data_IF_055972578963
#
_entry.id   IF_055972578963
#
_cell.length_a   1.000
_cell.length_b   1.000
_cell.length_c   1.000
_cell.angle_alpha   90.00
_cell.angle_beta   90.00
_cell.angle_gamma   90.00
#
_symmetry.space_group_name_H-M   'P 1'
#
loop_
_entity.id
_entity.type
_entity.pdbx_description
1 polymer ?
#
# COMPACT_ATOMS: atom_id res chain seq x y z
N UNK A 1 14.34 49.32 17.72
CA UNK A 1 14.00 49.07 16.31
C UNK A 1 13.17 49.60 15.38
N UNK A 2 13.71 50.68 14.53
CA UNK A 2 12.61 50.96 13.59
C UNK A 2 11.17 50.21 13.14
N UNK A 3 9.99 50.81 13.66
CA UNK A 3 8.95 50.34 13.26
C UNK A 3 9.11 49.12 11.97
N UNK A 4 9.48 49.98 10.84
CA UNK A 4 9.36 49.61 9.49
C UNK A 4 10.07 48.11 8.91
N UNK A 5 11.41 48.43 9.85
CA UNK A 5 12.43 47.49 9.61
C UNK A 5 12.10 46.03 10.45
N UNK A 6 11.35 46.25 11.51
CA UNK A 6 10.42 44.69 12.16
C UNK A 6 9.02 44.80 11.31
N UNK A 7 8.17 45.35 10.55
CA UNK A 7 7.47 44.63 9.31
C UNK A 7 8.20 44.03 8.29
N UNK A 8 9.37 44.88 8.13
CA UNK A 8 9.91 43.99 6.75
C UNK A 8 10.44 42.71 7.03
N UNK A 9 10.75 42.16 7.99
CA UNK A 9 11.29 41.50 8.99
C UNK A 9 10.43 40.19 8.94
N UNK A 10 9.10 40.62 9.78
CA UNK A 10 7.50 40.13 9.62
C UNK A 10 7.59 39.48 7.94
N UNK A 11 6.82 40.12 7.12
CA UNK A 11 6.94 40.22 5.76
C UNK A 11 7.66 38.83 5.52
N UNK A 12 8.73 39.49 5.64
CA UNK A 12 9.88 38.59 4.97
C UNK A 12 9.90 36.73 6.06
N UNK A 13 9.81 36.62 7.06
CA UNK A 13 9.27 35.59 7.75
C UNK A 13 8.59 34.69 7.09
N UNK A 14 7.17 35.31 6.98
CA UNK A 14 5.92 34.82 6.29
C UNK A 14 6.49 34.52 4.80
N UNK A 15 7.23 35.08 3.97
CA UNK A 15 7.04 34.65 2.43
C UNK A 15 8.15 33.43 2.56
N UNK A 16 9.14 33.66 3.49
CA UNK A 16 10.33 32.22 3.70
C UNK A 16 9.22 31.39 3.79
N UNK A 17 8.49 30.99 4.65
CA UNK A 17 7.49 29.88 5.24
C UNK A 17 6.71 29.71 4.40
N UNK A 18 6.25 30.08 3.55
CA UNK A 18 5.07 30.31 2.45
C UNK A 18 6.01 29.31 1.34
N UNK A 19 7.58 29.87 0.81
CA UNK A 19 7.71 29.28 -0.18
C UNK A 19 8.53 28.05 0.14
N UNK A 20 8.92 27.70 1.90
CA UNK A 20 8.63 26.53 1.84
C UNK A 20 8.15 25.44 2.17
N UNK A 21 6.83 25.74 2.17
CA UNK A 21 5.12 25.12 2.42
C UNK A 21 4.60 25.12 1.38
N UNK A 22 4.80 25.74 0.63
CA UNK A 22 4.26 25.54 -1.01
C UNK A 22 4.83 25.57 -2.18
N UNK A 23 6.47 25.91 -2.56
CA UNK A 23 7.21 25.64 -3.43
C UNK A 23 8.34 24.47 -3.64
N UNK A 24 8.28 24.51 -1.97
CA UNK A 24 10.08 23.56 -2.22
C UNK A 24 9.26 22.10 -1.57
N UNK A 25 7.76 21.84 -1.18
CA UNK A 25 7.30 20.67 -0.66
C UNK A 25 6.68 19.83 -2.41
N UNK A 26 6.37 20.45 -3.34
CA UNK A 26 5.67 20.32 -4.72
C UNK A 26 6.92 20.27 -5.22
N UNK A 27 8.01 21.36 -5.58
CA UNK A 27 9.20 20.35 -6.51
C UNK A 27 10.10 19.54 -5.75
N UNK A 28 9.95 19.04 -4.25
CA UNK A 28 10.87 17.79 -3.65
C UNK A 28 9.84 16.69 -3.47
N UNK A 29 8.27 16.78 -3.50
CA UNK A 29 7.30 15.45 -3.86
C UNK A 29 7.43 15.25 -5.78
N UNK A 30 7.61 15.94 -6.36
CA UNK A 30 7.80 16.08 -7.82
C UNK A 30 9.03 15.12 -8.26
N UNK A 31 10.17 15.80 -7.87
CA UNK A 31 11.52 15.02 -7.75
C UNK A 31 11.30 13.40 -7.09
N UNK A 32 11.06 13.22 -6.01
CA UNK A 32 10.59 11.82 -5.48
C UNK A 32 9.77 11.24 -5.97
N UNK A 33 8.64 11.41 -7.23
CA UNK A 33 8.13 10.75 -7.66
C UNK A 33 8.76 10.30 -9.21
N UNK A 34 9.49 11.61 -9.94
CA UNK A 34 10.11 10.87 -10.38
C UNK A 34 11.18 9.95 -10.52
N UNK A 35 11.91 10.27 -9.32
CA UNK A 35 13.06 9.30 -9.37
C UNK A 35 12.69 8.13 -8.85
N UNK A 36 11.23 7.81 -8.28
CA UNK A 36 10.51 6.54 -8.07
C UNK A 36 10.04 5.89 -9.17
N UNK A 37 9.45 6.25 -9.61
CA UNK A 37 9.14 5.91 -11.16
C UNK A 37 10.22 5.61 -12.28
N UNK A 38 11.31 6.43 -12.30
CA UNK A 38 12.60 5.62 -13.04
C UNK A 38 13.17 4.41 -12.36
N UNK A 39 13.23 4.96 -11.31
CA UNK A 39 13.93 3.73 -10.48
C UNK A 39 13.05 1.99 -10.41
N UNK A 40 11.82 2.04 -10.63
CA UNK A 40 10.82 1.17 -10.57
C UNK A 40 10.35 0.42 -12.20
N UNK A 41 10.47 1.44 -12.75
CA UNK A 41 10.07 1.13 -14.52
C UNK A 41 11.29 0.68 -15.07
N UNK A 42 12.57 1.08 -15.16
CA UNK A 42 13.81 0.74 -15.53
C UNK A 42 14.17 -0.11 -15.13
N UNK A 43 13.72 -1.20 -14.36
CA UNK A 43 13.92 -2.47 -13.88
C UNK A 43 12.99 -3.68 -14.20
N UNK A 44 11.90 -3.62 -14.58
CA UNK A 44 11.21 -4.39 -15.02
C UNK A 44 10.71 -4.26 -16.66
N UNK A 45 10.62 -4.06 -17.49
CA UNK A 45 10.89 -3.71 -18.91
C UNK A 45 10.88 -4.64 -20.02
N UNK A 46 11.78 -6.15 -18.96
CA UNK A 46 11.28 -7.33 -19.90
C UNK A 46 10.72 -8.43 -19.22
N UNK A 47 9.92 -9.58 -20.20
CA UNK A 47 9.30 -10.71 -19.60
C UNK A 47 9.82 -11.54 -18.88
N UNK A 48 11.40 -11.55 -19.25
CA UNK A 48 11.94 -12.19 -18.08
C UNK A 48 12.47 -11.94 -16.88
N UNK A 49 11.59 -10.52 -16.19
CA UNK A 49 12.02 -10.13 -15.18
C UNK A 49 10.69 -10.39 -14.23
N UNK A 50 9.94 -11.32 -15.03
CA UNK A 50 8.94 -11.58 -14.48
C UNK A 50 8.60 -13.36 -14.09
N UNK A 51 9.77 -13.54 -15.12
CA UNK A 51 9.97 -15.25 -14.70
C UNK A 51 10.58 -15.89 -13.48
N UNK A 52 10.69 -14.83 -12.79
CA UNK A 52 11.58 -15.73 -11.32
C UNK A 52 10.47 -16.32 -11.09
N UNK A 53 10.88 -17.71 -10.03
CA UNK A 53 10.70 -18.46 -9.61
C UNK A 53 9.75 -18.33 -8.46
N UNK A 54 10.72 -17.68 -7.57
CA UNK A 54 10.27 -17.12 -6.12
C UNK A 54 9.32 -15.83 -6.46
N UNK A 55 9.02 -15.47 -7.48
CA UNK A 55 7.70 -14.34 -7.86
C UNK A 55 6.76 -15.03 -8.08
N UNK A 56 6.88 -16.30 -9.42
CA UNK A 56 5.67 -17.28 -9.88
C UNK A 56 4.72 -18.05 -8.38
N UNK A 57 5.94 -18.35 -7.68
CA UNK A 57 5.60 -19.53 -6.72
C UNK A 57 5.44 -18.56 -4.84
N UNK A 58 4.37 -18.19 -4.74
CA UNK A 58 4.47 -18.00 -3.50
C UNK A 58 3.91 -18.38 -2.64
N UNK A 59 4.35 -18.76 -1.47
CA UNK A 59 3.77 -19.48 -0.61
C UNK A 59 4.10 -18.60 0.97
N UNK A 60 2.75 -18.58 1.30
CA UNK A 60 2.68 -18.04 2.30
C UNK A 60 1.58 -18.46 4.08
N UNK A 61 2.10 -18.18 4.73
CA UNK A 61 0.89 -18.51 5.96
C UNK A 61 0.08 -17.56 6.26
N UNK A 62 -1.45 -18.62 6.17
CA UNK A 62 -2.40 -17.67 6.49
C UNK A 62 -3.25 -18.59 8.15
N UNK A 63 -3.75 -16.95 8.90
CA UNK A 63 -4.14 -17.93 9.91
C UNK A 63 -5.69 -17.48 9.89
N UNK A 64 -6.43 -18.14 10.65
CA UNK A 64 -7.89 -18.50 9.85
C UNK A 64 -8.77 -18.49 11.60
N UNK A 65 -9.73 -18.26 11.78
CA UNK A 65 -10.60 -18.50 12.96
C UNK A 65 -12.05 -18.51 12.87
N UNK A 66 -12.70 -19.20 13.35
CA UNK A 66 -14.63 -19.50 13.20
C UNK A 66 -14.86 -19.61 14.39
N UNK A 67 -16.33 -18.88 14.33
CA UNK A 67 -17.21 -18.83 15.44
C UNK A 67 -18.03 -20.19 15.63
N UNK A 68 -17.86 -20.70 15.73
CA UNK A 68 -18.76 -22.09 16.28
C UNK A 68 -19.89 -21.75 16.98
N UNK A 69 -21.21 -22.00 16.10
CA UNK A 69 -22.65 -21.57 17.09
C UNK A 69 -23.12 -22.94 18.09
N UNK A 70 -23.11 -22.27 19.27
CA UNK A 70 -23.08 -23.02 20.27
C UNK A 70 -24.56 -23.87 20.73
N UNK A 71 -25.84 -22.74 20.54
CA UNK A 71 -26.94 -23.16 20.32
C UNK A 71 -27.31 -22.84 18.77
N UNK A 72 -27.77 -24.20 18.41
CA UNK A 72 -27.93 -24.26 16.51
C UNK A 72 -29.40 -23.26 16.41
N UNK A 73 -30.00 -24.07 17.32
CA UNK A 73 -31.98 -23.97 17.49
C UNK A 73 -32.22 -22.56 17.55
N UNK A 74 -31.08 -21.72 18.61
CA UNK A 74 -31.46 -20.36 18.67
C UNK A 74 -32.53 -19.52 18.25
N UNK A 75 -32.16 -19.88 16.92
CA UNK A 75 -33.12 -19.24 15.63
C UNK A 75 -34.67 -19.70 15.58
N UNK A 76 -34.91 -20.48 15.95
CA UNK A 76 -35.73 -21.58 16.29
C UNK A 76 -36.61 -21.27 17.64
N UNK A 77 -36.00 -20.64 18.16
CA UNK A 77 -36.63 -20.54 20.09
C UNK A 77 -36.96 -19.17 20.08
N UNK A 78 -36.40 -18.08 19.12
CA UNK A 78 -36.73 -16.67 19.58
C UNK A 78 -35.08 -16.48 20.34
N UNK A 79 -34.25 -17.13 20.51
CA UNK A 79 -32.99 -17.03 21.60
C UNK A 79 -32.13 -16.19 21.44
N UNK A 80 -31.03 -15.75 21.75
CA UNK A 80 -29.66 -15.20 20.98
C UNK A 80 -28.76 -15.98 21.22
N UNK A 81 -28.13 -15.87 20.10
CA UNK A 81 -27.38 -17.05 19.55
C UNK A 81 -25.99 -16.83 20.12
N UNK A 82 -25.16 -17.80 20.60
CA UNK A 82 -24.29 -17.47 21.15
C UNK A 82 -23.44 -18.78 20.70
N UNK A 83 -22.10 -17.93 20.45
CA UNK A 83 -21.06 -18.33 19.21
C UNK A 83 -19.79 -18.07 20.25
N UNK A 84 -18.98 -19.20 20.28
CA UNK A 84 -17.56 -19.83 20.58
C UNK A 84 -16.81 -19.31 19.40
N UNK A 85 -15.36 -18.49 19.93
CA UNK A 85 -14.14 -18.73 18.69
C UNK A 85 -13.32 -20.09 19.00
N UNK A 86 -13.15 -20.74 17.92
CA UNK A 86 -12.11 -21.93 17.36
C UNK A 86 -11.00 -21.31 16.37
N UNK A 87 -10.05 -21.88 16.74
CA UNK A 87 -8.92 -21.71 16.11
C UNK A 87 -7.48 -21.26 17.36
N UNK A 88 -6.40 -20.87 16.41
CA UNK A 88 -6.05 -20.57 15.35
C UNK A 88 -6.29 -22.07 14.61
N UNK A 89 -6.26 -21.59 13.48
CA UNK A 89 -6.40 -23.07 12.31
C UNK A 89 -5.02 -22.40 11.00
N UNK A 90 -4.02 -22.90 11.53
CA UNK A 90 -2.83 -22.77 10.17
C UNK A 90 -2.69 -23.01 9.11
N UNK A 91 -2.95 -22.52 8.07
CA UNK A 91 -2.70 -23.42 6.68
C UNK A 91 -0.95 -22.78 5.87
N UNK A 92 -0.68 -23.39 4.94
CA UNK A 92 0.65 -22.83 4.17
C UNK A 92 -0.35 -22.41 2.85
N UNK A 93 -0.56 -21.41 2.62
CA UNK A 93 -0.91 -21.29 0.86
C UNK A 93 -0.41 -21.01 -0.24
N UNK A 94 0.14 -22.17 -1.30
CA UNK A 94 1.16 -21.68 -2.21
C UNK A 94 0.43 -21.88 -3.27
N UNK A 95 0.41 -19.85 -3.68
CA UNK A 95 0.10 -19.43 -5.24
C UNK A 95 1.55 -19.66 -6.37
N UNK A 96 0.80 -20.08 -7.30
CA UNK A 96 1.27 -19.81 -8.73
C UNK A 96 0.48 -18.82 -9.49
N UNK A 97 1.51 -18.36 -10.31
CA UNK A 97 1.39 -17.26 -11.40
C UNK A 97 1.82 -18.04 -12.37
N UNK A 98 1.22 -17.69 -13.45
CA UNK A 98 1.25 -18.23 -15.18
C UNK A 98 1.51 -16.32 -15.82
N UNK A 99 2.22 -16.27 -16.58
CA UNK A 99 2.66 -15.39 -17.58
C UNK A 99 1.75 -15.90 -18.91
N UNK A 100 0.72 -14.97 -18.96
CA UNK A 100 0.12 -15.43 -20.30
C UNK A 100 0.21 -14.61 -21.38
N UNK A 101 0.80 -12.96 -20.94
CA UNK A 101 1.47 -12.15 -22.16
C UNK A 101 2.32 -10.84 -21.61
N UNK A 102 2.91 -10.29 -22.07
CA UNK A 102 4.02 -9.09 -21.53
C UNK A 102 3.83 -8.03 -22.58
N UNK A 103 3.13 -6.77 -22.06
CA UNK A 103 2.75 -5.78 -22.89
C UNK A 103 3.80 -4.74 -22.62
N UNK A 104 4.98 -4.91 -24.03
CA UNK A 104 6.43 -4.10 -23.56
C UNK A 104 6.25 -2.30 -23.92
N UNK A 105 5.38 -2.12 -24.62
CA UNK A 105 4.69 -1.12 -24.83
C UNK A 105 3.61 -0.20 -23.99
N UNK A 106 2.98 -0.95 -23.12
CA UNK A 106 2.21 -0.38 -22.02
C UNK A 106 2.57 -1.13 -20.80
N UNK A 107 3.48 -1.65 -20.17
CA UNK A 107 4.15 -2.33 -19.29
C UNK A 107 3.01 -3.19 -18.68
N UNK A 108 2.04 -3.96 -19.00
CA UNK A 108 1.12 -4.56 -18.21
C UNK A 108 1.21 -6.42 -18.53
N UNK A 109 1.36 -7.11 -17.80
CA UNK A 109 1.31 -8.38 -17.62
C UNK A 109 -0.65 -9.13 -17.68
N UNK A 110 -0.52 -9.82 -18.34
CA UNK A 110 -1.82 -10.82 -18.07
C UNK A 110 -1.08 -12.33 -17.45
#
# INVERSE_FOLDING_TARGET
>A
MNRNKSIALMLTGIILVSLNMFVLTGVVSSKVQAGVEDLIVDGRDEASDWEDEEWLVQTSERVYFAYNLTNQDASLNDEIAVFEKVGPFIYAVTTTKEILDFDADTGTIT
#
